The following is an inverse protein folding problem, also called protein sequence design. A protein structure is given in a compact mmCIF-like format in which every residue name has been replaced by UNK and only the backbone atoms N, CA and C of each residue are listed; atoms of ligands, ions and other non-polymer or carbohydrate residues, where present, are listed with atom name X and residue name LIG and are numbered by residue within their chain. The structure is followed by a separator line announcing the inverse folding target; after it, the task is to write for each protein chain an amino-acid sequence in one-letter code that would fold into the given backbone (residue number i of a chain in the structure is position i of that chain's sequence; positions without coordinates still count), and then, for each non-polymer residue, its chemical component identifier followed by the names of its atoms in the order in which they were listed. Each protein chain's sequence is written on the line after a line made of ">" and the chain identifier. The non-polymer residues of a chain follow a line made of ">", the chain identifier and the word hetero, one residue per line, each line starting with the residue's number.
data_IF_562885390792
#
_entry.id   IF_562885390792
#
_cell.length_a   1.000
_cell.length_b   1.000
_cell.length_c   1.000
_cell.angle_alpha   90.00
_cell.angle_beta   90.00
_cell.angle_gamma   90.00
#
_symmetry.space_group_name_H-M   'P 1'
#
loop_
_entity.id
_entity.type
_entity.pdbx_description
1 polymer ?
#
# COMPACT_ATOMS: atom_id res chain seq x y z
N UNK A 1 -28.89 3.72 -23.14
CA UNK A 1 -28.26 2.62 -23.76
C UNK A 1 -28.10 1.20 -22.89
N UNK A 2 -29.18 0.21 -23.57
CA UNK A 2 -28.68 -0.46 -22.32
C UNK A 2 -27.08 -1.38 -22.31
N UNK A 3 -26.45 -2.03 -21.38
CA UNK A 3 -25.06 -2.42 -21.00
C UNK A 3 -25.05 -3.89 -22.57
N UNK A 4 -23.91 -3.53 -23.00
CA UNK A 4 -23.29 -4.63 -23.73
C UNK A 4 -23.71 -6.27 -23.60
N UNK A 5 -22.91 -5.84 -22.08
CA UNK A 5 -23.15 -7.18 -20.99
C UNK A 5 -23.84 -7.64 -20.06
N UNK A 6 -24.45 -8.49 -19.50
CA UNK A 6 -24.98 -8.06 -18.04
C UNK A 6 -24.19 -8.47 -16.92
N UNK A 7 -24.21 -8.27 -15.98
CA UNK A 7 -23.66 -8.66 -14.63
C UNK A 7 -23.69 -9.83 -14.25
N UNK A 8 -23.03 -10.83 -13.97
CA UNK A 8 -22.90 -11.94 -14.03
C UNK A 8 -22.81 -13.04 -15.11
N UNK A 9 -22.91 -12.05 -16.48
CA UNK A 9 -23.05 -12.70 -17.91
C UNK A 9 -21.25 -13.53 -18.04
N UNK A 10 -21.17 -14.49 -18.75
CA UNK A 10 -20.12 -15.49 -19.39
C UNK A 10 -19.62 -14.22 -21.00
N UNK A 11 -17.91 -14.15 -20.48
CA UNK A 11 -17.42 -13.37 -21.36
C UNK A 11 -16.44 -13.64 -21.57
N UNK A 12 -15.79 -13.90 -22.99
CA UNK A 12 -14.14 -14.52 -23.16
C UNK A 12 -13.62 -13.45 -23.65
N UNK A 13 -12.09 -13.44 -23.27
CA UNK A 13 -11.31 -12.15 -23.83
C UNK A 13 -11.01 -12.34 -24.90
N UNK A 14 -10.76 -11.08 -26.02
CA UNK A 14 -10.11 -11.20 -26.74
C UNK A 14 -8.87 -10.17 -27.58
N UNK A 15 -9.17 -9.55 -26.89
CA UNK A 15 -7.70 -8.05 -26.65
C UNK A 15 -6.41 -8.48 -26.08
N UNK A 16 -5.38 -7.88 -26.39
CA UNK A 16 -4.22 -8.03 -26.05
C UNK A 16 -3.57 -7.85 -24.74
N UNK A 17 -4.12 -8.26 -23.36
CA UNK A 17 -3.47 -7.20 -22.43
C UNK A 17 -3.09 -8.82 -22.15
N UNK A 18 -1.63 -7.95 -21.51
CA UNK A 18 -0.28 -9.09 -20.99
C UNK A 18 -0.73 -9.66 -19.68
N UNK A 19 -1.49 -9.50 -19.07
CA UNK A 19 -2.05 -10.47 -17.96
C UNK A 19 -3.24 -11.39 -18.31
N UNK A 20 -3.69 -11.28 -19.35
CA UNK A 20 -5.15 -11.84 -19.76
C UNK A 20 -4.65 -13.04 -20.66
N UNK A 21 -4.42 -14.20 -20.69
CA UNK A 21 -4.52 -14.84 -22.47
C UNK A 21 -5.30 -14.47 -22.63
N UNK A 22 -5.16 -14.11 -24.55
CA UNK A 22 -6.51 -14.09 -25.71
C UNK A 22 -7.06 -15.64 -25.33
N UNK A 23 -8.60 -15.82 -25.02
CA UNK A 23 -9.40 -16.80 -24.92
C UNK A 23 -9.72 -16.66 -23.63
N UNK A 24 -9.22 -16.48 -22.57
CA UNK A 24 -9.72 -16.81 -21.10
C UNK A 24 -11.16 -16.28 -21.30
N UNK A 25 -11.47 -17.14 -20.00
CA UNK A 25 -12.80 -16.91 -20.12
C UNK A 25 -13.05 -16.37 -18.62
N UNK A 26 -14.09 -15.21 -18.66
CA UNK A 26 -14.43 -15.01 -17.42
C UNK A 26 -15.95 -14.27 -16.82
N UNK A 27 -16.26 -13.61 -15.94
CA UNK A 27 -17.64 -13.53 -15.27
C UNK A 27 -17.85 -11.96 -15.00
N UNK A 28 -18.55 -11.40 -15.76
CA UNK A 28 -18.24 -9.85 -15.47
C UNK A 28 -19.30 -9.42 -14.05
N UNK A 29 -18.75 -8.54 -13.72
CA UNK A 29 -19.03 -8.50 -11.79
C UNK A 29 -19.67 -7.59 -11.48
N UNK A 30 -18.79 -5.78 -12.74
CA UNK A 30 -19.79 -4.81 -12.98
C UNK A 30 -19.48 -3.88 -13.65
N UNK A 31 -20.41 -2.82 -14.38
CA UNK A 31 -19.71 -1.96 -14.87
C UNK A 31 -19.53 -0.68 -14.05
N UNK A 32 -18.39 0.11 -14.15
CA UNK A 32 -17.65 1.19 -13.64
C UNK A 32 -17.94 2.42 -14.33
N UNK A 33 -18.43 2.38 -15.33
CA UNK A 33 -18.85 3.29 -16.23
C UNK A 33 -19.15 2.58 -17.88
N UNK A 34 -19.52 3.38 -19.10
CA UNK A 34 -20.11 3.19 -20.27
C UNK A 34 -18.54 2.08 -20.95
N UNK A 35 -17.30 2.32 -20.72
CA UNK A 35 -15.94 2.11 -20.97
C UNK A 35 -15.23 1.16 -20.61
N UNK A 36 -15.45 0.73 -19.30
CA UNK A 36 -15.11 -0.20 -18.05
C UNK A 36 -15.79 -1.07 -18.10
N UNK A 37 -15.50 -2.30 -18.61
CA UNK A 37 -15.91 -3.57 -17.72
C UNK A 37 -15.50 -4.58 -16.45
N UNK A 38 -15.46 -4.78 -15.37
CA UNK A 38 -14.90 -5.50 -14.38
C UNK A 38 -15.17 -6.89 -14.62
N UNK A 39 -14.25 -7.76 -14.78
CA UNK A 39 -14.15 -9.31 -15.47
C UNK A 39 -13.26 -10.02 -14.31
N UNK A 40 -13.67 -10.74 -13.76
CA UNK A 40 -12.71 -11.82 -12.92
C UNK A 40 -12.96 -13.38 -13.95
N UNK A 41 -11.23 -13.50 -14.82
CA UNK A 41 -11.21 -14.68 -15.52
C UNK A 41 -11.05 -15.60 -14.49
N UNK A 42 -11.29 -16.99 -14.99
CA UNK A 42 -11.41 -18.20 -14.90
C UNK A 42 -9.62 -18.76 -14.39
N UNK A 43 -8.87 -19.17 -13.38
CA UNK A 43 -7.78 -18.96 -12.65
C UNK A 43 -7.00 -18.18 -12.94
N UNK A 44 -7.12 -17.43 -12.87
CA UNK A 44 -6.16 -16.03 -13.38
C UNK A 44 -6.14 -15.02 -11.96
N UNK A 45 -5.44 -14.83 -11.44
CA UNK A 45 -5.56 -13.96 -9.87
C UNK A 45 -4.56 -12.70 -10.52
N UNK A 46 -5.46 -11.78 -10.16
CA UNK A 46 -4.57 -10.27 -10.51
C UNK A 46 -3.99 -9.68 -8.58
N UNK A 47 -3.07 -9.06 -9.22
CA UNK A 47 -2.48 -8.30 -8.17
C UNK A 47 -3.34 -7.13 -6.83
N UNK A 48 -4.43 -7.19 -7.58
CA UNK A 48 -5.79 -6.25 -6.87
C UNK A 48 -6.32 -6.67 -5.95
N UNK A 49 -7.03 -5.97 -4.81
CA UNK A 49 -7.93 -6.75 -3.74
C UNK A 49 -8.80 -7.66 -4.12
N UNK A 50 -9.51 -7.11 -5.37
CA UNK A 50 -10.94 -7.62 -5.95
C UNK A 50 -10.80 -8.68 -7.22
N UNK A 51 -9.64 -9.12 -7.02
CA UNK A 51 -9.32 -10.16 -8.00
C UNK A 51 -9.32 -10.11 -9.50
N UNK A 52 -9.98 -9.00 -9.56
CA UNK A 52 -10.68 -8.49 -11.21
C UNK A 52 -9.94 -7.40 -12.14
N UNK A 53 -10.20 -7.54 -13.66
CA UNK A 53 -9.69 -6.77 -14.65
C UNK A 53 -10.31 -6.00 -15.12
N UNK A 54 -10.14 -4.51 -15.11
CA UNK A 54 -11.02 -3.56 -16.21
C UNK A 54 -10.36 -3.96 -17.57
N UNK A 55 -11.71 -4.18 -18.37
CA UNK A 55 -11.36 -4.22 -19.30
C UNK A 55 -12.74 -3.93 -20.28
N UNK A 56 -12.01 -2.84 -21.40
CA UNK A 56 -12.57 -2.24 -22.74
C UNK A 56 -14.04 -3.61 -23.35
N UNK A 57 -15.63 -2.83 -23.15
CA UNK A 57 -16.04 -3.41 -23.86
C UNK A 57 -15.55 -4.24 -25.37
N UNK A 58 -15.35 -3.76 -26.26
CA UNK A 58 -14.84 -4.30 -27.72
C UNK A 58 -13.52 -5.53 -27.32
N UNK A 59 -12.98 -5.95 -26.11
CA UNK A 59 -11.99 -6.62 -25.82
C UNK A 59 -12.62 -7.73 -25.59
N UNK A 60 -13.86 -8.01 -25.43
CA UNK A 60 -15.09 -8.80 -24.53
C UNK A 60 -15.85 -9.59 -25.55
N UNK A 61 -15.93 -10.89 -25.68
CA UNK A 61 -16.92 -11.54 -26.69
C UNK A 61 -18.12 -12.02 -25.65
N UNK A 62 -19.12 -12.11 -25.75
CA UNK A 62 -20.60 -13.00 -25.00
C UNK A 62 -20.24 -14.37 -25.39
N UNK A 63 -20.19 -14.77 -24.37
CA UNK A 63 -20.17 -16.51 -24.64
C UNK A 63 -21.46 -17.12 -23.60
N UNK A 64 -22.06 -17.81 -24.29
CA UNK A 64 -23.07 -18.84 -24.38
C UNK A 64 -22.72 -19.70 -23.33
N UNK A 65 -23.47 -18.93 -21.57
CA UNK A 65 -23.38 -20.42 -20.67
C UNK A 65 -24.24 -21.39 -21.00
N UNK A 66 -23.58 -22.39 -20.95
CA UNK A 66 -24.03 -23.82 -21.44
C UNK A 66 -24.65 -24.65 -19.87
N UNK A 67 -25.28 -23.80 -19.29
CA UNK A 67 -26.85 -24.32 -18.47
C UNK A 67 -27.15 -23.26 -17.61
N UNK A 68 -27.52 -22.00 -18.16
CA UNK A 68 -28.47 -21.27 -18.20
C UNK A 68 -29.75 -20.92 -18.68
N UNK A 69 -30.54 -21.76 -17.30
CA UNK A 69 -32.04 -21.79 -17.07
C UNK A 69 -32.99 -20.55 -17.67
N UNK A 70 -33.21 -20.25 -18.82
CA UNK A 70 -33.72 -18.77 -19.15
C UNK A 70 -35.10 -18.18 -18.25
N UNK A 71 -35.93 -19.25 -17.42
CA UNK A 71 -36.92 -19.01 -16.45
C UNK A 71 -36.15 -18.44 -15.05
N UNK A 72 -34.50 -18.51 -14.62
CA UNK A 72 -34.44 -18.58 -13.66
C UNK A 72 -33.40 -17.02 -13.38
N UNK A 73 -32.64 -16.95 -14.94
CA UNK A 73 -31.84 -15.60 -14.54
C UNK A 73 -30.68 -15.44 -14.45
N UNK A 74 -29.80 -16.69 -13.55
CA UNK A 74 -28.59 -17.16 -12.97
C UNK A 74 -28.43 -18.55 -13.20
N UNK A 75 -27.48 -19.46 -13.01
CA UNK A 75 -27.30 -20.89 -12.77
C UNK A 75 -26.21 -20.52 -11.91
N UNK A 76 -26.08 -21.72 -11.15
CA UNK A 76 -25.84 -22.07 -9.54
C UNK A 76 -24.72 -21.38 -9.84
N UNK A 77 -23.48 -21.97 -10.41
CA UNK A 77 -22.09 -21.58 -10.29
C UNK A 77 -22.25 -19.59 -10.67
N UNK A 78 -22.77 -19.43 -11.30
CA UNK A 78 -22.87 -17.59 -11.20
C UNK A 78 -23.74 -17.28 -10.23
N UNK A 79 -24.31 -17.98 -9.43
CA UNK A 79 -25.18 -17.35 -8.05
C UNK A 79 -24.00 -17.17 -6.86
N UNK A 80 -23.16 -18.66 -7.07
CA UNK A 80 -22.33 -18.36 -6.18
C UNK A 80 -20.76 -17.72 -6.26
N UNK A 81 -20.36 -17.70 -7.28
CA UNK A 81 -19.66 -16.33 -7.67
C UNK A 81 -20.05 -15.07 -7.39
N UNK A 82 -21.22 -15.02 -7.81
CA UNK A 82 -21.94 -13.37 -7.04
C UNK A 82 -22.14 -13.17 -5.41
N UNK A 83 -22.03 -14.38 -4.86
CA UNK A 83 -22.58 -14.14 -3.33
C UNK A 83 -20.92 -14.11 -2.81
N UNK A 84 -20.11 -14.59 -3.67
CA UNK A 84 -18.90 -14.80 -3.07
C UNK A 84 -18.12 -13.36 -2.87
N UNK A 85 -18.73 -12.42 -3.78
CA UNK A 85 -18.02 -11.38 -4.55
C UNK A 85 -18.77 -10.19 -3.33
N UNK A 86 -20.49 -10.28 -2.97
CA UNK A 86 -20.80 -9.76 -1.92
C UNK A 86 -20.03 -9.99 -0.40
N UNK A 87 -19.68 -10.92 -0.10
CA UNK A 87 -19.01 -10.95 1.30
C UNK A 87 -17.73 -10.35 1.84
N UNK A 88 -17.07 -9.74 0.51
CA UNK A 88 -15.86 -8.85 0.55
C UNK A 88 -16.21 -7.56 1.27
N UNK A 89 -17.57 -7.14 1.35
CA UNK A 89 -17.68 -5.93 1.63
C UNK A 89 -18.72 -5.38 2.29
N UNK A 90 -18.98 -6.12 3.38
CA UNK A 90 -20.14 -5.83 4.79
C UNK A 90 -19.84 -5.05 5.99
N UNK A 91 -20.08 -3.92 5.95
CA UNK A 91 -19.59 -2.91 7.34
C UNK A 91 -21.85 -3.26 7.50
N UNK A 92 -22.00 -3.11 8.62
CA UNK A 92 -23.58 -3.64 8.78
C UNK A 92 -24.38 -2.07 9.03
N UNK A 93 -25.80 -2.35 7.93
CA UNK A 93 -26.73 -1.25 8.35
C UNK A 93 -26.61 -0.20 9.02
N UNK A 94 -26.64 0.98 7.94
CA UNK A 94 -27.14 2.44 8.01
C UNK A 94 -28.37 2.76 9.00
N UNK A 95 -28.08 3.65 9.75
CA UNK A 95 -28.94 4.54 10.28
C UNK A 95 -29.42 5.83 9.44
N UNK A 96 -30.70 6.15 9.19
CA UNK A 96 -30.68 7.16 8.69
C UNK A 96 -29.62 7.61 7.53
N UNK A 97 -29.74 7.48 5.97
CA UNK A 97 -28.84 8.60 5.22
C UNK A 97 -29.83 9.89 5.14
N UNK A 98 -28.68 10.77 5.67
CA UNK A 98 -28.66 12.70 5.65
C UNK A 98 -28.51 12.16 4.17
N UNK A 99 -28.62 13.62 3.01
CA UNK A 99 -28.44 14.18 1.82
C UNK A 99 -26.92 13.93 1.58
N UNK A 100 -26.03 13.31 1.56
CA UNK A 100 -24.53 13.50 2.22
C UNK A 100 -24.47 14.82 0.65
N UNK A 101 -23.57 15.54 1.44
CA UNK A 101 -23.13 16.87 0.25
C UNK A 101 -22.64 16.04 -0.78
N UNK A 102 -22.74 16.33 -2.19
CA UNK A 102 -22.13 15.73 -3.39
C UNK A 102 -20.26 16.30 -3.19
N UNK A 103 -20.06 16.87 -2.51
CA UNK A 103 -18.02 17.46 -2.17
C UNK A 103 -18.03 15.84 -1.01
N UNK A 104 -18.66 15.22 -0.52
CA UNK A 104 -18.39 14.18 0.46
C UNK A 104 -18.43 12.90 -0.08
N UNK A 105 -19.19 12.72 -1.27
CA UNK A 105 -18.84 11.65 -2.18
C UNK A 105 -17.82 11.64 -3.09
N UNK A 106 -17.91 12.96 -3.73
CA UNK A 106 -16.33 13.09 -4.69
C UNK A 106 -15.52 12.95 -3.57
N UNK A 107 -15.58 13.64 -2.38
CA UNK A 107 -14.21 14.24 -1.94
C UNK A 107 -13.05 12.82 -1.13
N UNK A 108 -14.65 11.44 -1.01
CA UNK A 108 -13.95 10.23 -0.43
C UNK A 108 -13.08 9.59 -1.44
N UNK A 109 -12.66 9.92 -3.14
CA UNK A 109 -11.79 9.78 -3.99
C UNK A 109 -10.42 10.41 -3.99
N UNK A 110 -10.56 11.16 -3.18
CA UNK A 110 -9.44 12.27 -3.70
C UNK A 110 -8.76 11.97 -2.02
N UNK A 111 -7.19 11.86 -2.26
CA UNK A 111 -6.70 11.80 -1.54
C UNK A 111 -6.07 13.03 -0.25
N UNK A 112 -7.17 12.68 0.96
CA UNK A 112 -7.05 13.51 2.11
C UNK A 112 -5.95 13.93 2.35
N UNK A 113 -5.19 15.00 2.70
CA UNK A 113 -4.22 15.33 2.99
C UNK A 113 -4.14 15.66 4.56
N UNK A 114 -5.25 15.95 5.14
CA UNK A 114 -5.72 15.87 6.05
C UNK A 114 -5.42 14.61 7.00
N UNK A 115 -5.42 13.49 6.68
CA UNK A 115 -4.70 12.22 7.44
C UNK A 115 -3.39 12.29 8.09
N UNK A 116 -2.62 13.15 7.01
CA UNK A 116 -1.00 13.45 7.96
C UNK A 116 -1.48 14.13 9.13
N UNK A 117 -0.82 14.10 10.28
CA UNK A 117 -1.02 15.23 11.59
C UNK A 117 -0.11 15.86 11.38
N UNK A 118 -0.80 17.30 11.57
CA UNK A 118 -0.16 18.60 11.28
C UNK A 118 1.34 18.69 12.00
N UNK A 119 1.46 18.03 13.49
CA UNK A 119 2.66 17.36 13.96
C UNK A 119 4.15 17.10 13.01
N UNK A 120 3.63 16.02 12.53
CA UNK A 120 4.72 15.98 11.51
C UNK A 120 5.50 17.16 10.23
N UNK A 121 4.16 17.51 10.07
CA UNK A 121 4.36 18.81 9.11
C UNK A 121 5.11 19.78 9.45
N UNK A 122 4.80 19.91 10.27
CA UNK A 122 5.63 21.51 11.39
C UNK A 122 7.32 20.89 11.64
N UNK A 123 7.45 19.48 12.57
CA UNK A 123 8.98 19.03 12.20
C UNK A 123 9.51 18.62 11.36
N UNK A 124 8.78 18.09 10.19
CA UNK A 124 9.44 18.33 8.50
C UNK A 124 9.80 19.88 8.02
N UNK A 125 9.33 20.81 8.10
CA UNK A 125 9.47 22.28 8.09
C UNK A 125 10.69 22.32 8.70
N UNK A 126 11.15 21.99 10.12
CA UNK A 126 11.99 22.40 11.09
C UNK A 126 13.06 21.86 10.49
N UNK A 127 13.14 20.34 9.74
CA UNK A 127 14.40 19.98 9.63
C UNK A 127 14.53 20.42 7.89
N UNK A 128 13.68 20.59 7.34
CA UNK A 128 13.61 21.11 5.87
C UNK A 128 14.63 22.67 6.30
N UNK A 129 13.89 23.43 6.91
CA UNK A 129 14.54 24.59 7.18
C UNK A 129 16.14 24.86 7.80
N UNK A 130 16.73 24.05 8.13
CA UNK A 130 18.08 23.61 8.33
C UNK A 130 18.39 22.86 7.37
N UNK A 131 18.25 22.11 6.48
CA UNK A 131 18.82 21.76 5.19
C UNK A 131 18.64 23.18 4.34
N UNK A 132 18.17 23.70 4.07
CA UNK A 132 18.24 25.09 3.34
C UNK A 132 18.68 25.93 3.94
N UNK A 133 19.25 26.23 5.13
CA UNK A 133 20.14 26.93 5.28
C UNK A 133 21.45 26.80 5.15
N UNK A 134 21.54 25.21 4.95
CA UNK A 134 22.77 24.89 5.16
C UNK A 134 23.41 23.92 3.71
N UNK A 135 22.48 24.11 2.67
CA UNK A 135 22.47 23.87 1.13
C UNK A 135 21.52 23.79 -0.22
N UNK A 136 20.84 25.31 0.61
CA UNK A 136 19.83 25.65 -0.62
C UNK A 136 18.58 24.66 -0.63
N UNK A 137 17.58 25.49 -0.71
CA UNK A 137 15.99 24.76 -0.72
C UNK A 137 15.94 24.41 -1.67
N UNK A 138 15.28 22.72 -1.54
CA UNK A 138 14.89 21.77 -2.48
C UNK A 138 16.13 21.57 -3.61
N UNK A 139 17.27 21.69 -3.35
CA UNK A 139 18.87 21.23 -4.27
C UNK A 139 18.70 20.13 -4.70
N UNK A 140 17.77 18.88 -3.77
CA UNK A 140 18.18 17.41 -4.59
C UNK A 140 17.24 17.34 -5.82
N UNK A 141 16.22 18.25 -6.00
CA UNK A 141 16.05 18.33 -7.17
C UNK A 141 16.45 18.83 -8.87
N UNK A 142 17.43 19.29 -8.45
CA UNK A 142 18.35 20.12 -9.28
C UNK A 142 20.20 18.93 -9.67
N UNK A 143 20.31 18.56 -8.12
CA UNK A 143 21.83 18.14 -8.22
C UNK A 143 21.93 16.40 -8.13
N UNK A 144 20.61 15.89 -7.67
CA UNK A 144 19.93 14.62 -7.75
C UNK A 144 20.81 13.90 -6.57
N UNK A 145 20.37 12.70 -5.62
CA UNK A 145 20.90 12.02 -4.70
C UNK A 145 21.21 10.66 -4.80
N UNK A 146 21.82 10.03 -4.02
CA UNK A 146 21.78 8.32 -3.87
C UNK A 146 20.73 7.73 -2.89
N UNK A 147 20.01 6.80 -3.15
CA UNK A 147 19.91 5.81 -2.17
C UNK A 147 20.25 5.55 -0.77
N UNK A 148 21.52 5.35 -1.05
CA UNK A 148 22.48 4.70 -0.19
C UNK A 148 22.67 5.88 0.86
N UNK A 149 22.82 7.50 0.47
CA UNK A 149 23.40 7.98 1.19
C UNK A 149 22.51 8.67 2.24
N UNK A 150 21.36 8.71 2.11
CA UNK A 150 20.17 9.41 2.45
C UNK A 150 19.59 7.99 3.30
N UNK A 151 19.99 6.76 3.39
CA UNK A 151 19.87 5.48 4.01
C UNK A 151 20.75 5.74 5.15
N UNK A 152 21.98 5.88 5.14
CA UNK A 152 23.05 6.18 6.02
C UNK A 152 22.86 7.06 6.84
N UNK A 153 22.03 8.54 6.07
CA UNK A 153 21.87 9.61 7.31
C UNK A 153 20.81 9.56 8.26
N UNK A 154 19.74 8.39 7.64
CA UNK A 154 18.23 8.66 8.24
C UNK A 154 18.83 7.32 9.63
N UNK A 155 19.69 6.73 9.36
CA UNK A 155 19.81 5.39 9.87
C UNK A 155 21.11 6.08 11.07
N UNK A 156 21.85 6.90 10.89
CA UNK A 156 22.36 7.52 12.01
C UNK A 156 21.42 8.70 12.61
N UNK A 157 20.65 9.06 12.22
CA UNK A 157 19.35 9.94 13.21
C UNK A 157 18.66 8.72 13.68
N UNK A 158 18.60 7.94 13.32
CA UNK A 158 17.32 6.78 14.06
C UNK A 158 18.72 6.53 15.10
N UNK A 159 19.55 5.79 15.06
CA UNK A 159 20.25 5.40 15.97
C UNK A 159 20.69 6.01 17.27
N UNK A 160 20.48 7.02 16.94
CA UNK A 160 20.92 8.42 17.85
C UNK A 160 19.79 8.76 19.35
N UNK A 161 18.28 8.48 18.38
CA UNK A 161 17.18 8.65 18.75
C UNK A 161 16.96 7.26 19.28
N UNK A 162 16.90 6.39 18.80
CA UNK A 162 17.31 4.84 19.38
C UNK A 162 18.00 4.80 20.85
N UNK A 163 18.89 5.53 21.21
CA UNK A 163 19.72 5.54 22.24
C UNK A 163 19.66 6.77 23.44
N UNK A 164 18.52 7.47 23.19
CA UNK A 164 18.07 8.42 24.04
C UNK A 164 18.80 9.96 23.76
N UNK A 165 19.25 10.35 22.56
CA UNK A 165 19.14 11.38 22.28
C UNK A 165 18.24 11.86 21.64
N UNK A 166 17.02 13.05 22.31
CA UNK A 166 16.10 13.72 21.26
C UNK A 166 16.51 14.26 20.01
N UNK A 167 17.61 15.04 20.29
CA UNK A 167 17.42 16.03 19.77
C UNK A 167 19.30 16.40 19.08
N UNK A 168 19.21 16.58 17.94
CA UNK A 168 20.68 17.14 17.58
C UNK A 168 21.36 18.33 18.90
N UNK A 169 22.77 17.84 19.30
CA UNK A 169 22.73 18.73 20.23
C UNK A 169 23.39 20.23 19.41
N UNK A 170 23.91 20.53 18.62
CA UNK A 170 24.01 21.30 18.59
C UNK A 170 22.94 22.43 17.32
N UNK A 171 22.23 21.96 16.45
CA UNK A 171 20.54 22.75 15.97
C UNK A 171 19.90 22.68 16.78
N UNK A 172 19.17 21.71 17.54
CA UNK A 172 18.04 21.36 18.13
C UNK A 172 16.96 20.35 17.78
N UNK A 173 17.45 20.53 16.26
CA UNK A 173 16.30 19.42 15.78
C UNK A 173 16.43 18.43 15.91
N UNK A 174 14.92 18.09 16.64
CA UNK A 174 14.95 16.38 16.89
C UNK A 174 14.80 15.44 15.69
N UNK A 175 15.39 14.47 15.90
CA UNK A 175 16.03 13.30 15.14
C UNK A 175 15.35 12.36 14.53
N UNK A 176 14.33 12.15 14.66
CA UNK A 176 13.15 12.05 14.13
C UNK A 176 12.65 13.22 13.23
N UNK A 177 12.62 14.40 13.17
CA UNK A 177 12.46 15.35 11.88
C UNK A 177 13.12 15.24 10.96
N UNK A 178 15.06 14.67 11.13
CA UNK A 178 15.56 14.53 10.34
C UNK A 178 15.46 13.07 9.47
N UNK A 179 15.09 12.28 10.06
CA UNK A 179 14.44 10.89 9.50
C UNK A 179 13.33 11.49 8.91
N UNK A 180 12.55 11.90 9.17
CA UNK A 180 11.07 12.21 8.16
C UNK A 180 11.58 13.35 6.80
N UNK A 181 12.85 14.29 6.91
CA UNK A 181 13.15 14.97 5.94
C UNK A 181 13.90 13.92 5.04
N UNK A 182 14.84 12.96 5.49
CA UNK A 182 16.12 12.04 4.45
C UNK A 182 14.62 11.26 3.90
N UNK A 183 14.19 10.69 4.24
CA UNK A 183 12.67 9.85 3.54
C UNK A 183 11.85 10.81 2.45
N UNK A 184 11.91 12.09 3.27
CA UNK A 184 10.73 13.22 2.08
C UNK A 184 11.62 13.60 1.16
N UNK A 185 13.04 13.38 1.44
CA UNK A 185 13.80 14.00 -0.12
C UNK A 185 14.03 12.94 -0.96
N UNK A 186 13.94 11.21 0.02
CA UNK A 186 14.14 10.44 -1.74
C UNK A 186 12.73 10.17 -2.38
N UNK A 187 11.82 10.46 -1.95
CA UNK A 187 10.66 10.21 -2.46
C UNK A 187 10.08 11.23 -3.26
N UNK A 188 10.47 12.11 -3.08
CA UNK A 188 10.64 14.06 -3.89
C UNK A 188 11.66 13.75 -5.04
N UNK A 189 12.73 13.13 -4.81
CA UNK A 189 14.14 12.96 -5.98
C UNK A 189 13.37 11.95 -6.44
N UNK A 190 12.67 10.95 -6.46
CA UNK A 190 12.43 9.77 -7.07
C UNK A 190 11.68 10.23 -7.95
N UNK A 191 9.95 11.22 -7.53
CA UNK A 191 9.23 11.86 -8.15
C UNK A 191 9.90 12.74 -8.87
N UNK A 192 10.54 13.71 -8.91
CA UNK A 192 11.37 14.38 -9.68
C UNK A 192 12.88 13.61 -10.97
N UNK A 193 12.74 11.99 -10.85
CA UNK A 193 13.48 11.83 -11.54
C UNK A 193 14.95 11.96 -11.28
N UNK A 194 15.25 12.08 -10.12
CA UNK A 194 16.44 12.45 -9.51
C UNK A 194 17.36 11.60 -8.17
N UNK A 195 16.41 10.79 -7.87
CA UNK A 195 17.03 9.68 -7.29
C UNK A 195 18.07 8.41 -8.09
N UNK A 196 19.01 8.73 -7.97
CA UNK A 196 19.74 7.48 -7.90
C UNK A 196 19.72 6.32 -7.29
N UNK A 197 18.73 4.97 -7.49
CA UNK A 197 18.81 4.28 -7.11
C UNK A 197 19.84 3.09 -7.46
N UNK A 198 20.57 3.33 -5.85
CA UNK A 198 21.68 2.32 -5.74
C UNK A 198 21.92 1.76 -4.96
N UNK A 199 20.57 0.87 -4.36
CA UNK A 199 19.99 -0.16 -3.60
C UNK A 199 20.86 -1.74 -3.94
N UNK A 200 21.35 -2.58 -3.07
CA UNK A 200 21.72 -3.27 -3.51
C UNK A 200 21.06 -4.15 -4.34
N UNK A 201 20.99 -5.29 -5.01
CA UNK A 201 20.41 -6.29 -5.76
C UNK A 201 19.44 -7.33 -4.06
N UNK A 202 17.63 -7.25 -4.72
CA UNK A 202 16.70 -7.37 -4.40
C UNK A 202 16.51 -8.86 -3.62
N UNK A 203 16.97 -8.90 -2.29
CA UNK A 203 16.53 -10.71 -1.70
C UNK A 203 15.40 -10.35 -1.23
N UNK A 204 14.16 -11.38 -0.87
CA UNK A 204 13.24 -11.77 -0.84
C UNK A 204 12.88 -11.36 0.67
N UNK A 205 13.38 -10.53 1.32
CA UNK A 205 13.32 -10.20 2.66
C UNK A 205 11.86 -10.82 3.45
N UNK A 206 10.97 -10.17 2.95
CA UNK A 206 9.43 -10.64 3.30
C UNK A 206 9.27 -11.88 3.89
N UNK A 207 9.61 -13.17 2.67
CA UNK A 207 9.36 -13.88 2.91
C UNK A 207 10.74 -15.01 3.95
N UNK A 208 11.61 -14.33 4.05
CA UNK A 208 12.13 -14.65 5.31
C UNK A 208 11.98 -14.43 6.30
N UNK A 209 11.47 -13.40 6.50
CA UNK A 209 10.66 -12.89 7.97
C UNK A 209 9.27 -13.71 8.33
N UNK A 210 8.80 -13.74 7.55
CA UNK A 210 7.34 -15.09 7.58
C UNK A 210 7.90 -16.13 7.59
N UNK A 211 8.89 -17.15 7.19
CA UNK A 211 9.66 -17.86 7.59
C UNK A 211 9.98 -18.38 8.61
N UNK A 212 10.36 -17.19 9.47
CA UNK A 212 10.84 -17.54 10.62
C UNK A 212 10.04 -17.17 11.81
N UNK A 213 8.50 -16.51 11.57
CA UNK A 213 7.87 -16.76 12.78
C UNK A 213 7.46 -17.97 13.20
N UNK A 214 7.69 -19.25 12.55
CA UNK A 214 7.48 -20.63 13.27
C UNK A 214 8.86 -20.69 13.98
N UNK A 215 9.80 -20.41 13.38
CA UNK A 215 11.51 -20.51 14.56
C UNK A 215 10.72 -19.58 16.12
N UNK A 216 10.41 -18.06 15.72
CA UNK A 216 9.73 -17.57 16.75
C UNK A 216 8.80 -18.74 17.61
N UNK A 217 7.81 -19.18 17.42
CA UNK A 217 6.91 -19.99 17.84
C UNK A 217 7.20 -21.25 18.83
N UNK A 218 8.36 -21.64 17.90
CA UNK A 218 8.86 -22.96 18.39
C UNK A 218 10.19 -22.17 19.91
N UNK A 219 11.17 -21.19 19.99
CA UNK A 219 11.67 -20.45 20.76
C UNK A 219 10.52 -20.47 22.02
N UNK A 220 9.48 -19.85 21.60
CA UNK A 220 8.49 -19.57 22.90
C UNK A 220 8.32 -20.64 23.62
N UNK A 221 7.99 -21.48 23.04
CA UNK A 221 7.37 -23.22 23.63
C UNK A 221 8.55 -23.53 24.28
N UNK A 222 9.83 -23.54 23.70
CA UNK A 222 11.27 -24.31 23.93
C UNK A 222 11.10 -23.18 25.48
N UNK A 223 11.13 -22.21 25.62
CA UNK A 223 11.79 -21.51 27.08
C UNK A 223 10.39 -20.77 27.87
N UNK A 224 9.13 -21.26 27.65
CA UNK A 224 7.81 -21.11 28.09
C UNK A 224 8.42 -20.93 29.91
N UNK A 225 8.95 -21.84 30.03
CA UNK A 225 9.13 -21.22 31.68
C UNK A 225 10.36 -20.42 32.22
N UNK A 226 11.26 -19.49 31.00
CA UNK A 226 12.04 -18.47 31.40
C UNK A 226 11.21 -17.15 31.78
N UNK A 227 11.23 -16.72 32.34
CA UNK A 227 10.52 -14.91 33.07
C UNK A 227 11.70 -14.13 33.15
N UNK A 228 12.75 -14.06 32.22
CA UNK A 228 13.61 -12.45 31.58
C UNK A 228 12.93 -11.76 31.62
N UNK A 229 13.68 -10.42 32.72
CA UNK A 229 13.32 -8.95 32.61
C UNK A 229 13.91 -8.38 31.24
N UNK A 230 12.77 -7.71 30.81
CA UNK A 230 12.79 -7.14 29.91
C UNK A 230 13.31 -5.52 29.67
N UNK A 231 14.62 -5.11 29.91
CA UNK A 231 15.33 -3.79 29.82
C UNK A 231 14.64 -2.93 28.96
N UNK A 232 14.15 -1.36 29.57
CA UNK A 232 13.24 -0.47 29.23
C UNK A 232 14.37 0.67 29.55
N UNK A 233 14.11 1.95 29.30
CA UNK A 233 14.94 2.73 29.86
C UNK A 233 15.02 3.79 30.58
N UNK A 234 14.09 3.39 31.46
CA UNK A 234 13.58 3.61 32.97
C UNK A 234 15.21 2.77 33.91
N UNK A 235 15.24 1.35 33.23
CA UNK A 235 16.24 0.87 33.89
C UNK A 235 17.93 1.33 34.00
N UNK A 236 17.98 1.50 34.89
CA UNK A 236 19.43 2.40 34.77
C UNK A 236 20.21 1.08 34.32
N UNK A 237 21.26 2.34 33.82
CA UNK A 237 22.42 1.83 33.42
C UNK A 237 23.51 1.74 33.90
N UNK A 238 24.30 0.17 34.04
CA UNK A 238 25.78 0.97 34.81
C UNK A 238 26.49 2.13 34.63
N UNK A 239 27.62 2.17 35.26
CA UNK A 239 28.91 3.22 35.23
C UNK A 239 29.34 3.39 33.64
N UNK A 240 29.17 4.60 32.78
CA UNK A 240 29.47 4.12 31.56
C UNK A 240 31.50 4.64 31.81
N UNK A 241 32.00 3.70 31.60
CA UNK A 241 33.59 4.43 31.54
C UNK A 241 33.82 4.76 30.08
N UNK A 242 34.04 6.14 29.86
CA UNK A 242 34.60 6.75 28.84
C UNK A 242 35.83 5.99 28.65
N UNK A 243 36.00 5.41 26.92
CA UNK A 243 37.71 5.14 26.48
C UNK A 243 38.22 6.40 26.18
#
# INVERSE_FOLDING_TARGET
>A
MEPKFKVGGRVKYIGTLLSVPKGASGTVLRHSNEDDVRVVFDGISSSRTDNSYGVLPENLEQVECNGCDPAEGFCRYCREVASKAVSAGSTPTDSATKPTNPKDAIGSTKLGLDVVPDTLKVYAALAFTEGALKYGSMNWRVAGVRASIYKAALERHLMKYWNGEWADPITGVPHLASVIACAGIILDANAAGMLTDDRPPSIPLARIVDNLEAEVKHLHELFKDKHPHHHIEADKLGPIIPK
#
